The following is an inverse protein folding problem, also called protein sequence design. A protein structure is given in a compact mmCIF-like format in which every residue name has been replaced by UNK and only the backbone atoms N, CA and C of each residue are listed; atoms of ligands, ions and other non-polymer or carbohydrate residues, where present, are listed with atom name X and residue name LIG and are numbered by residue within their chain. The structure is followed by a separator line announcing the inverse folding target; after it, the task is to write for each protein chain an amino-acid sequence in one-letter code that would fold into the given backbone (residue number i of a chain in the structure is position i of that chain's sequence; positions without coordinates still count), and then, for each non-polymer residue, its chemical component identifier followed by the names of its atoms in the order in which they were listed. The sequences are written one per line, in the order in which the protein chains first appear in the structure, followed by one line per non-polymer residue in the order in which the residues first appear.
data_IF_590623465147
#
_entry.id   IF_590623465147
#
_cell.length_a   1.000
_cell.length_b   1.000
_cell.length_c   1.000
_cell.angle_alpha   90.00
_cell.angle_beta   90.00
_cell.angle_gamma   90.00
#
_symmetry.space_group_name_H-M   'P 1'
#
loop_
_entity.id
_entity.type
_entity.pdbx_description
1 polymer ?
#
# COMPACT_ATOMS: atom_id res chain seq x y z
N UNK A 1 -7.59 -36.76 19.42
CA UNK A 1 -6.14 -36.51 18.31
C UNK A 1 -6.26 -35.22 17.50
N UNK A 2 -7.42 -33.90 18.01
CA UNK A 2 -8.36 -33.45 17.13
C UNK A 2 -7.76 -31.76 17.54
N UNK A 3 -6.79 -31.18 18.32
CA UNK A 3 -6.12 -29.92 18.10
C UNK A 3 -5.22 -29.30 17.71
N UNK A 4 -4.36 -30.36 16.78
CA UNK A 4 -3.46 -30.07 16.22
C UNK A 4 -3.75 -29.39 15.01
N UNK A 5 -4.70 -29.56 14.62
CA UNK A 5 -5.18 -28.87 13.16
C UNK A 5 -6.05 -27.63 13.30
N UNK A 6 -6.84 -27.21 14.29
CA UNK A 6 -6.70 -26.24 14.82
C UNK A 6 -6.54 -24.91 14.94
N UNK A 7 -5.28 -25.28 15.52
CA UNK A 7 -4.13 -24.22 15.51
C UNK A 7 -3.13 -24.23 14.32
N UNK A 8 -3.09 -24.87 13.45
CA UNK A 8 -2.66 -24.82 12.30
C UNK A 8 -3.37 -24.00 11.13
N UNK A 9 -4.56 -23.64 11.14
CA UNK A 9 -5.88 -22.76 10.43
C UNK A 9 -5.62 -21.33 11.42
N UNK A 10 -5.79 -21.10 12.88
CA UNK A 10 -5.39 -20.37 13.17
C UNK A 10 -4.09 -19.17 12.94
N UNK A 11 -3.14 -20.29 12.88
CA UNK A 11 -1.52 -19.61 12.57
C UNK A 11 -1.61 -19.14 10.92
N UNK A 12 -2.88 -19.92 10.39
CA UNK A 12 -2.88 -18.78 8.78
C UNK A 12 -3.35 -18.16 8.65
N UNK A 13 -4.59 -18.02 9.76
CA UNK A 13 -5.35 -16.70 9.91
C UNK A 13 -4.62 -15.31 9.90
N UNK A 14 -3.83 -15.40 11.41
CA UNK A 14 -2.59 -14.72 11.55
C UNK A 14 -1.59 -14.44 10.82
N UNK A 15 -0.89 -15.10 9.92
CA UNK A 15 -0.11 -15.08 8.79
C UNK A 15 -0.70 -14.23 8.28
N UNK A 16 -2.35 -14.17 7.58
CA UNK A 16 -2.88 -13.69 6.70
C UNK A 16 -2.75 -11.96 7.09
N UNK A 17 -3.65 -11.85 8.63
CA UNK A 17 -3.45 -11.15 9.03
C UNK A 17 -2.34 -9.87 9.32
N UNK A 18 -1.03 -10.76 9.50
CA UNK A 18 0.46 -10.28 9.55
C UNK A 18 0.73 -9.61 8.09
N UNK A 19 0.69 -10.63 7.16
CA UNK A 19 1.11 -9.91 5.97
C UNK A 19 0.04 -8.60 5.71
N UNK A 20 -1.01 -8.83 5.64
CA UNK A 20 -1.99 -7.61 5.33
C UNK A 20 -1.60 -6.41 6.07
N UNK A 21 -1.24 -6.60 7.60
CA UNK A 21 -0.92 -5.83 8.38
C UNK A 21 0.69 -5.27 8.27
N UNK A 22 1.69 -5.98 7.35
CA UNK A 22 3.10 -5.85 7.07
C UNK A 22 3.17 -4.97 5.90
N UNK A 23 2.04 -5.68 4.92
CA UNK A 23 1.49 -4.72 3.57
C UNK A 23 1.12 -3.26 3.73
N UNK A 24 0.21 -3.42 4.63
CA UNK A 24 0.05 -1.74 5.07
C UNK A 24 0.38 -1.28 5.94
N UNK A 25 1.86 -1.25 6.76
CA UNK A 25 2.58 -0.88 7.13
C UNK A 25 3.56 -0.52 5.97
N UNK A 26 3.86 -1.12 4.83
CA UNK A 26 4.82 -0.98 3.68
C UNK A 26 4.02 0.06 3.02
N UNK A 27 2.52 0.51 3.09
CA UNK A 27 1.51 1.86 2.38
C UNK A 27 1.92 2.81 3.60
N UNK A 28 3.41 3.26 3.71
CA UNK A 28 3.13 4.41 4.01
C UNK A 28 2.20 5.74 3.72
N UNK A 29 1.66 6.43 4.59
CA UNK A 29 0.83 7.44 3.55
C UNK A 29 2.13 8.30 2.99
N UNK A 30 2.31 8.04 1.72
CA UNK A 30 2.41 9.66 0.78
C UNK A 30 1.12 10.36 2.05
N UNK A 31 2.37 11.12 2.11
CA UNK A 31 2.09 12.57 2.42
C UNK A 31 1.49 13.63 1.80
N UNK A 32 0.84 13.34 0.92
CA UNK A 32 0.34 14.53 0.28
C UNK A 32 -0.05 15.70 1.21
N UNK A 33 1.00 16.31 0.73
CA UNK A 33 1.66 17.61 1.75
C UNK A 33 0.79 18.47 0.82
N UNK A 34 0.06 18.98 1.65
CA UNK A 34 -0.92 19.83 0.65
C UNK A 34 -0.35 21.09 0.22
N UNK A 35 -0.38 20.86 -0.87
CA UNK A 35 -0.18 23.11 -1.76
C UNK A 35 1.10 22.88 -1.78
N UNK A 36 0.96 23.36 -3.30
CA UNK A 36 2.32 23.91 -4.28
C UNK A 36 3.57 23.21 -4.68
N UNK A 37 3.43 22.00 -4.43
CA UNK A 37 4.28 21.55 -5.57
C UNK A 37 3.89 20.48 -6.56
N UNK A 38 4.82 20.32 -7.94
CA UNK A 38 4.16 19.37 -8.72
C UNK A 38 5.56 18.72 -8.88
N UNK A 39 5.44 16.62 -8.94
CA UNK A 39 6.35 16.23 -9.65
C UNK A 39 6.66 16.24 -11.54
N UNK A 40 8.01 16.34 -11.68
CA UNK A 40 8.87 16.53 -13.20
C UNK A 40 8.89 14.57 -13.23
N UNK A 41 7.96 14.44 -14.34
CA UNK A 41 8.14 13.16 -14.14
C UNK A 41 8.50 12.84 -15.73
N UNK A 42 9.62 11.76 -16.11
CA UNK A 42 9.97 11.80 -17.52
C UNK A 42 10.17 10.18 -17.72
N UNK A 43 8.77 9.31 -18.44
CA UNK A 43 8.96 7.94 -19.04
C UNK A 43 8.60 7.23 -17.44
N UNK A 44 7.58 8.04 -16.44
CA UNK A 44 6.82 7.49 -15.09
C UNK A 44 7.96 7.52 -14.50
N UNK A 45 8.96 8.28 -14.11
CA UNK A 45 9.80 8.92 -12.91
C UNK A 45 10.14 9.96 -12.66
N UNK A 46 9.71 10.41 -11.29
CA UNK A 46 9.58 11.72 -10.74
C UNK A 46 10.90 11.83 -10.70
N UNK A 47 11.54 13.00 -11.48
CA UNK A 47 12.78 13.48 -10.84
C UNK A 47 13.50 14.75 -9.91
N UNK A 48 12.45 15.56 -10.13
CA UNK A 48 12.03 16.97 -9.14
C UNK A 48 10.74 17.33 -9.40
N UNK A 49 10.61 18.07 -8.15
CA UNK A 49 9.26 18.40 -7.83
C UNK A 49 9.71 20.36 -8.03
N UNK A 50 8.47 20.98 -8.85
CA UNK A 50 8.42 22.07 -8.94
C UNK A 50 7.29 23.11 -8.35
N UNK A 51 7.88 24.30 -7.86
CA UNK A 51 6.34 25.32 -7.57
C UNK A 51 5.48 25.58 -8.67
N UNK A 52 4.34 26.21 -8.27
CA UNK A 52 3.55 26.79 -9.42
C UNK A 52 4.32 28.37 -9.20
N UNK A 53 4.26 28.84 -10.19
CA UNK A 53 4.69 30.41 -10.61
C UNK A 53 3.15 31.39 -10.86
N UNK A 54 3.49 32.48 -10.87
CA UNK A 54 2.31 33.38 -11.03
C UNK A 54 1.42 33.32 -12.47
N UNK A 55 2.07 32.68 -13.14
CA UNK A 55 1.48 32.56 -14.33
C UNK A 55 1.00 30.93 -14.61
N UNK A 56 1.75 29.83 -13.75
CA UNK A 56 1.15 28.50 -14.13
C UNK A 56 1.02 27.59 -12.53
N UNK A 57 0.02 26.77 -12.46
CA UNK A 57 -0.37 26.22 -11.34
C UNK A 57 1.34 25.10 -11.69
N UNK A 58 1.25 24.81 -10.28
CA UNK A 58 2.15 24.12 -10.33
C UNK A 58 2.20 22.70 -11.26
N UNK A 59 0.89 21.97 -11.33
CA UNK A 59 0.85 21.22 -11.93
C UNK A 59 0.88 21.06 -13.74
N UNK A 60 0.57 22.16 -14.40
CA UNK A 60 0.78 22.99 -15.77
C UNK A 60 2.27 22.99 -15.96
N UNK A 61 2.99 23.57 -15.12
CA UNK A 61 4.24 23.69 -15.38
C UNK A 61 4.86 22.51 -15.23
N UNK A 62 4.76 21.61 -14.71
CA UNK A 62 5.40 20.02 -14.56
C UNK A 62 4.98 19.55 -15.85
N UNK A 63 3.86 20.03 -16.84
CA UNK A 63 3.17 19.20 -17.49
C UNK A 63 3.75 19.73 -18.46
N UNK A 64 4.87 20.98 -18.74
CA UNK A 64 5.46 21.90 -19.60
C UNK A 64 6.36 21.06 -19.59
N UNK A 65 7.04 21.33 -18.65
CA UNK A 65 8.23 20.92 -18.69
C UNK A 65 8.75 19.37 -18.64
N UNK A 66 7.81 18.36 -18.29
CA UNK A 66 7.47 17.03 -18.65
C UNK A 66 7.73 16.70 -20.59
N UNK A 67 6.48 17.59 -20.70
CA UNK A 67 6.69 17.41 -22.83
C UNK A 67 7.71 18.04 -23.30
N UNK A 68 8.39 19.26 -22.89
CA UNK A 68 10.13 19.23 -23.33
C UNK A 68 10.75 18.25 -23.14
N UNK A 69 11.39 17.60 -21.59
CA UNK A 69 12.55 16.79 -21.12
C UNK A 69 11.94 15.68 -22.33
N UNK A 70 10.57 15.50 -22.61
CA UNK A 70 10.44 14.24 -23.34
C UNK A 70 10.79 14.18 -24.93
N UNK A 71 10.12 15.60 -25.21
CA UNK A 71 10.73 15.89 -26.80
C UNK A 71 12.21 16.25 -26.97
N UNK A 72 12.64 16.90 -25.95
CA UNK A 72 14.34 16.76 -25.95
C UNK A 72 14.75 15.44 -26.18
N UNK A 73 14.44 14.41 -25.40
CA UNK A 73 15.01 13.33 -25.15
C UNK A 73 14.77 12.14 -26.65
N UNK A 74 13.82 12.92 -27.39
CA UNK A 74 13.50 11.54 -28.47
C UNK A 74 14.47 11.41 -29.38
N UNK A 75 15.63 12.20 -29.30
CA UNK A 75 17.10 11.92 -30.19
C UNK A 75 18.10 10.83 -29.98
N UNK A 76 18.67 10.40 -30.27
CA UNK A 76 19.60 9.72 -30.43
C UNK A 76 20.83 9.77 -29.80
N UNK A 77 21.04 11.39 -29.98
CA UNK A 77 21.73 12.30 -29.48
C UNK A 77 21.73 11.95 -27.75
N UNK A 78 23.25 12.30 -27.38
CA UNK A 78 23.74 11.83 -25.77
C UNK A 78 22.84 13.64 -25.36
N UNK A 79 21.98 13.97 -24.53
CA UNK A 79 21.18 15.00 -24.25
C UNK A 79 22.45 15.72 -22.96
N UNK A 80 22.76 16.41 -23.64
CA UNK A 80 23.64 17.74 -23.00
C UNK A 80 22.76 18.78 -22.23
N UNK A 81 23.22 18.70 -20.62
CA UNK A 81 22.07 19.78 -19.95
C UNK A 81 22.57 21.10 -19.42
N UNK A 82 22.83 22.26 -19.79
CA UNK A 82 23.41 23.11 -19.34
C UNK A 82 23.04 24.35 -18.49
N UNK A 83 23.78 24.82 -17.92
CA UNK A 83 23.24 26.39 -16.90
C UNK A 83 23.35 27.38 -17.70
N UNK A 84 22.58 28.15 -17.88
CA UNK A 84 23.07 29.57 -18.11
C UNK A 84 22.03 30.36 -17.38
N UNK A 85 22.46 31.88 -17.23
CA UNK A 85 22.27 32.87 -16.55
C UNK A 85 20.99 33.91 -17.49
N UNK A 86 20.06 33.63 -16.90
CA UNK A 86 19.15 34.38 -17.80
C UNK A 86 18.34 35.28 -16.87
N UNK A 87 18.72 37.08 -17.10
CA UNK A 87 17.87 37.62 -16.28
C UNK A 87 18.21 37.48 -14.52
N UNK A 88 19.58 36.98 -14.58
CA UNK A 88 19.96 37.05 -12.70
C UNK A 88 19.59 36.05 -12.33
N UNK A 89 18.74 35.00 -13.25
CA UNK A 89 18.37 33.54 -12.61
C UNK A 89 18.99 32.44 -13.45
N UNK A 90 19.11 31.29 -12.59
CA UNK A 90 19.69 30.11 -13.19
C UNK A 90 18.77 29.69 -14.00
N UNK A 91 18.87 29.67 -15.12
CA UNK A 91 18.17 28.71 -16.44
C UNK A 91 18.74 27.26 -16.96
N UNK A 92 18.15 26.67 -17.27
CA UNK A 92 18.38 24.87 -17.16
C UNK A 92 17.72 25.10 -18.80
N UNK A 93 18.83 24.57 -19.75
CA UNK A 93 18.81 24.34 -20.99
C UNK A 93 19.49 22.71 -21.68
N UNK A 94 18.75 22.03 -22.82
CA UNK A 94 18.72 20.71 -22.96
C UNK A 94 18.94 20.65 -24.31
N UNK A 95 20.39 20.66 -25.07
CA UNK A 95 20.87 20.53 -26.22
C UNK A 95 20.20 21.76 -26.63
N UNK A 96 20.71 23.11 -26.06
CA UNK A 96 20.73 24.53 -26.73
C UNK A 96 19.37 24.76 -26.45
N UNK A 97 18.11 24.20 -26.12
CA UNK A 97 16.73 24.53 -25.98
C UNK A 97 16.73 24.61 -24.33
N UNK A 98 15.69 25.64 -24.18
CA UNK A 98 15.14 25.92 -22.99
C UNK A 98 14.10 24.93 -22.00
N UNK A 99 14.85 25.12 -21.36
CA UNK A 99 13.60 24.02 -20.20
C UNK A 99 12.80 24.71 -18.98
N UNK A 100 13.89 25.41 -18.43
CA UNK A 100 12.77 26.37 -17.19
C UNK A 100 14.06 26.67 -16.53
N UNK A 101 13.27 27.74 -15.80
CA UNK A 101 14.20 28.70 -15.16
C UNK A 101 13.87 28.63 -13.07
N UNK A 102 14.98 27.92 -12.87
CA UNK A 102 15.28 27.89 -11.19
C UNK A 102 14.55 29.59 -11.05
N UNK A 103 13.45 29.02 -9.43
CA UNK A 103 13.12 30.31 -8.42
C UNK A 103 14.21 29.72 -7.36
N UNK A 104 13.89 31.21 -6.29
CA UNK A 104 14.32 30.97 -4.83
C UNK A 104 13.01 30.14 -4.35
N UNK A 105 12.11 30.28 -4.71
CA UNK A 105 10.50 28.72 -4.75
C UNK A 105 10.87 27.72 -4.48
N UNK A 106 11.66 27.57 -5.71
CA UNK A 106 11.99 26.22 -6.00
C UNK A 106 13.30 25.34 -5.16
N UNK A 107 13.84 26.14 -4.42
CA UNK A 107 14.98 25.56 -3.67
C UNK A 107 14.41 25.35 -2.45
N UNK A 108 14.68 24.09 -1.78
CA UNK A 108 14.89 23.47 -0.91
C UNK A 108 15.29 24.42 0.51
N UNK A 109 14.71 24.43 1.73
CA UNK A 109 15.33 25.38 2.71
C UNK A 109 16.70 25.24 3.05
N UNK A 110 17.64 26.38 3.14
CA UNK A 110 18.72 26.28 3.34
C UNK A 110 19.82 26.29 1.76
N UNK A 111 18.86 26.28 0.31
CA UNK A 111 19.64 26.16 -0.96
C UNK A 111 19.36 27.16 -1.42
N UNK A 112 20.18 27.80 -2.48
CA UNK A 112 19.97 29.26 -3.35
C UNK A 112 19.62 29.04 -4.70
N UNK A 113 18.89 29.41 -5.27
CA UNK A 113 18.00 28.51 -6.76
C UNK A 113 19.82 28.33 -7.46
N UNK A 114 20.44 29.12 -7.37
CA UNK A 114 21.82 28.49 -8.07
C UNK A 114 22.38 27.04 -8.05
N UNK A 115 21.96 26.38 -6.24
CA UNK A 115 22.84 25.48 -5.95
C UNK A 115 21.56 24.66 -6.49
N UNK A 116 20.31 24.64 -6.18
CA UNK A 116 18.76 24.20 -6.98
C UNK A 116 19.22 23.56 -8.34
N UNK A 117 19.65 24.41 -9.14
CA UNK A 117 19.45 24.58 -10.26
C UNK A 117 20.84 23.34 -10.47
N UNK A 118 21.95 23.68 -9.75
CA UNK A 118 22.61 22.07 -9.91
C UNK A 118 22.41 20.83 -10.11
N UNK A 119 21.68 21.04 -8.47
CA UNK A 119 21.17 19.25 -8.26
C UNK A 119 20.43 19.19 -9.47
N UNK A 120 19.49 19.86 -10.22
CA UNK A 120 18.39 19.56 -10.88
C UNK A 120 19.25 19.27 -12.11
N UNK A 121 20.13 20.02 -12.40
CA UNK A 121 21.38 19.54 -13.40
C UNK A 121 21.62 18.11 -14.09
N UNK A 122 22.24 17.76 -12.85
CA UNK A 122 22.63 16.94 -12.27
C UNK A 122 21.81 15.18 -12.35
N UNK A 123 20.09 15.54 -11.90
CA UNK A 123 19.32 14.45 -11.82
C UNK A 123 18.85 14.01 -13.00
N UNK A 124 18.72 15.58 -13.86
CA UNK A 124 18.55 15.24 -15.30
C UNK A 124 19.56 14.37 -15.68
N UNK A 125 20.29 14.99 -15.84
CA UNK A 125 21.90 14.35 -16.69
C UNK A 125 22.00 12.84 -16.43
N UNK A 126 21.72 12.20 -14.98
CA UNK A 126 21.58 11.28 -14.50
C UNK A 126 20.82 9.95 -15.40
N UNK A 127 19.55 10.72 -15.03
CA UNK A 127 18.31 10.35 -15.95
C UNK A 127 18.35 10.04 -16.90
N UNK A 128 18.65 11.18 -17.69
CA UNK A 128 18.39 11.14 -19.32
C UNK A 128 19.74 10.01 -19.96
N UNK A 129 20.94 9.94 -19.31
CA UNK A 129 21.59 8.44 -19.59
C UNK A 129 20.93 7.29 -19.40
N UNK A 130 20.05 7.10 -18.27
CA UNK A 130 19.85 6.26 -17.89
C UNK A 130 18.71 5.71 -19.04
N UNK A 131 17.47 6.83 -19.18
CA UNK A 131 16.61 6.54 -20.31
C UNK A 131 17.30 6.39 -21.41
N UNK A 132 18.42 7.18 -22.19
CA UNK A 132 19.23 6.07 -23.11
C UNK A 132 19.71 4.98 -23.55
N UNK A 133 20.20 4.27 -22.31
CA UNK A 133 20.68 2.75 -22.01
C UNK A 133 19.49 2.25 -22.01
N UNK A 134 18.35 2.42 -21.09
CA UNK A 134 16.92 1.94 -21.37
C UNK A 134 16.19 1.49 -22.52
N UNK A 135 16.41 2.27 -23.25
CA UNK A 135 15.98 2.43 -24.77
C UNK A 135 17.07 1.52 -25.74
N UNK A 136 18.24 1.43 -24.90
CA UNK A 136 18.92 -0.02 -25.99
C UNK A 136 18.60 -0.82 -26.57
N UNK A 137 18.50 -1.93 -27.43
CA UNK A 137 17.83 -2.99 -27.86
C UNK A 137 18.46 -4.15 -26.77
N UNK A 138 19.18 -4.22 -26.38
CA UNK A 138 20.18 -4.92 -25.26
C UNK A 138 19.32 -4.79 -24.17
N UNK A 139 18.89 -3.77 -23.45
CA UNK A 139 18.26 -3.76 -22.09
C UNK A 139 16.81 -4.08 -22.46
N UNK A 140 16.12 -3.61 -23.84
CA UNK A 140 14.82 -4.10 -23.67
C UNK A 140 14.50 -6.03 -23.81
N UNK A 141 15.69 -6.37 -24.14
CA UNK A 141 15.82 -7.95 -24.43
C UNK A 141 15.39 -8.92 -22.69
N UNK A 142 16.98 -7.73 -22.16
CA UNK A 142 17.11 -8.37 -20.84
C UNK A 142 15.89 -8.01 -20.35
N UNK A 143 15.49 -7.43 -20.21
CA UNK A 143 13.86 -7.08 -19.01
C UNK A 143 12.61 -7.48 -19.75
N UNK A 144 12.70 -8.45 -21.03
CA UNK A 144 11.77 -9.46 -21.81
C UNK A 144 12.12 -10.90 -20.71
N UNK A 145 13.22 -11.06 -20.44
CA UNK A 145 13.57 -12.19 -19.82
C UNK A 145 13.41 -12.41 -18.34
N UNK A 146 13.57 -10.70 -17.78
CA UNK A 146 13.14 -10.96 -16.26
C UNK A 146 11.70 -10.31 -15.89
N UNK A 147 10.87 -10.05 -17.13
CA UNK A 147 9.64 -9.65 -17.20
C UNK A 147 8.83 -11.47 -17.33
N UNK A 148 9.40 -12.26 -17.99
CA UNK A 148 9.00 -13.61 -17.94
C UNK A 148 9.29 -14.52 -16.76
N UNK A 149 10.27 -14.26 -16.13
CA UNK A 149 10.45 -14.61 -14.64
C UNK A 149 9.72 -14.53 -13.67
N UNK A 150 8.90 -13.36 -13.99
CA UNK A 150 8.42 -12.76 -12.30
C UNK A 150 6.85 -12.92 -13.14
N UNK A 151 6.40 -13.45 -14.25
CA UNK A 151 4.73 -13.84 -14.79
C UNK A 151 4.90 -15.60 -14.08
N UNK A 152 6.00 -16.09 -14.75
CA UNK A 152 6.24 -17.45 -13.75
C UNK A 152 6.30 -17.52 -12.40
N UNK A 153 6.47 -16.46 -12.08
CA UNK A 153 6.48 -16.62 -10.38
C UNK A 153 5.28 -16.02 -9.52
N UNK A 154 4.89 -15.23 -10.50
CA UNK A 154 3.41 -15.05 -10.39
C UNK A 154 2.10 -15.68 -11.08
N UNK A 155 2.28 -16.68 -11.63
CA UNK A 155 2.27 -17.94 -11.78
C UNK A 155 1.87 -19.00 -10.95
N UNK A 156 3.39 -19.53 -10.14
CA UNK A 156 3.60 -20.08 -9.20
C UNK A 156 2.90 -19.73 -8.32
N UNK A 157 2.94 -18.80 -7.75
CA UNK A 157 2.09 -18.23 -6.30
C UNK A 157 0.78 -18.36 -6.61
N UNK A 158 -0.20 -18.01 -7.86
CA UNK A 158 -1.23 -18.15 -7.76
C UNK A 158 -2.28 -19.34 -7.93
N UNK A 159 -1.17 -20.09 -8.43
CA UNK A 159 -1.36 -22.29 -8.69
C UNK A 159 -0.90 -22.41 -7.54
N UNK A 160 -0.13 -21.84 -6.51
CA UNK A 160 0.17 -22.25 -4.64
C UNK A 160 -1.40 -22.04 -4.10
N UNK A 161 -1.53 -21.14 -4.47
CA UNK A 161 -2.94 -20.73 -3.78
C UNK A 161 -4.34 -21.56 -4.13
N UNK A 162 -4.48 -22.02 -5.40
CA UNK A 162 -4.99 -23.25 -5.91
C UNK A 162 -5.20 -24.48 -5.03
N UNK A 163 -4.06 -24.40 -5.28
CA UNK A 163 -3.50 -26.04 -4.48
C UNK A 163 -3.94 -25.52 -3.05
N UNK A 164 -3.45 -24.39 -2.33
CA UNK A 164 -3.84 -24.43 -1.00
C UNK A 164 -5.14 -24.57 -0.94
N UNK A 165 -6.16 -24.00 -2.05
CA UNK A 165 -7.54 -24.27 -1.44
C UNK A 165 -8.10 -24.83 -1.58
N UNK A 166 -7.84 -26.28 -2.55
CA UNK A 166 -8.33 -27.75 -2.67
C UNK A 166 -7.97 -28.15 -1.58
N UNK A 167 -6.24 -28.40 -0.95
CA UNK A 167 -5.90 -29.21 0.23
C UNK A 167 -6.86 -28.96 1.22
N UNK A 168 -7.26 -27.00 1.57
CA UNK A 168 -7.83 -26.77 2.96
C UNK A 168 -9.45 -27.44 2.66
N UNK A 169 -9.96 -27.49 1.13
CA UNK A 169 -11.84 -28.17 1.13
C UNK A 169 -11.36 -29.70 1.27
N UNK A 170 -10.50 -30.24 0.68
CA UNK A 170 -10.43 -31.54 0.87
C UNK A 170 -10.18 -32.09 2.23
N UNK A 171 -9.83 -31.66 3.54
CA UNK A 171 -9.42 -31.56 4.92
C UNK A 171 -10.88 -31.52 5.17
N UNK A 172 -11.48 -30.72 4.79
CA UNK A 172 -12.77 -30.09 5.20
C UNK A 172 -13.87 -31.31 5.16
N UNK A 173 -13.87 -31.07 3.67
CA UNK A 173 -14.72 -32.04 3.28
C UNK A 173 -14.67 -33.81 4.01
N UNK A 174 -13.36 -34.25 4.56
CA UNK A 174 -13.15 -35.44 4.77
C UNK A 174 -13.62 -35.64 5.99
N UNK A 175 -13.60 -34.41 6.85
CA UNK A 175 -13.73 -34.48 8.26
C UNK A 175 -15.48 -33.88 9.17
N UNK A 176 -16.23 -33.24 8.27
CA UNK A 176 -17.63 -32.66 8.15
C UNK A 176 -18.42 -33.67 7.79
N UNK A 177 -18.26 -35.10 7.21
CA UNK A 177 -18.83 -36.06 6.79
C UNK A 177 -19.20 -37.04 8.38
N UNK A 178 -18.91 -36.55 9.40
CA UNK A 178 -19.43 -37.19 10.71
C UNK A 178 -19.62 -36.63 11.51
N UNK A 179 -20.33 -35.35 11.34
CA UNK A 179 -21.22 -35.06 12.59
C UNK A 179 -22.11 -33.81 11.97
N UNK A 180 -23.57 -34.44 12.34
CA UNK A 180 -25.15 -33.72 12.21
C UNK A 180 -25.46 -32.53 12.59
N UNK A 181 -24.32 -31.49 11.86
CA UNK A 181 -24.46 -30.19 11.73
C UNK A 181 -24.29 -29.50 10.33
N UNK A 182 -25.18 -29.53 9.64
CA UNK A 182 -25.21 -28.75 8.23
C UNK A 182 -24.96 -27.34 8.89
N UNK A 183 -24.55 -26.91 7.76
CA UNK A 183 -24.08 -25.04 8.01
C UNK A 183 -23.01 -24.64 8.66
N UNK A 184 -21.80 -24.88 7.63
CA UNK A 184 -20.24 -23.57 8.25
C UNK A 184 -21.69 -22.67 7.63
N UNK A 185 -21.92 -21.38 8.49
CA UNK A 185 -22.67 -20.67 7.66
C UNK A 185 -22.11 -19.89 6.41
N UNK A 186 -22.53 -20.23 5.49
CA UNK A 186 -22.58 -19.83 3.90
C UNK A 186 -21.80 -18.44 3.75
N UNK A 187 -22.05 -17.67 4.55
CA UNK A 187 -21.34 -16.16 4.93
C UNK A 187 -19.58 -16.28 5.04
N UNK A 188 -19.71 -17.45 5.86
CA UNK A 188 -17.52 -17.49 6.17
C UNK A 188 -17.35 -18.33 5.05
N UNK A 189 -17.76 -19.20 4.19
CA UNK A 189 -17.51 -20.06 2.88
C UNK A 189 -17.39 -18.63 1.94
N UNK A 190 -18.13 -17.53 1.68
CA UNK A 190 -18.59 -16.65 1.19
C UNK A 190 -17.16 -15.94 1.08
N UNK A 191 -17.42 -15.74 2.59
CA UNK A 191 -16.00 -14.57 3.35
C UNK A 191 -14.68 -15.17 2.73
N UNK A 192 -14.56 -16.28 2.94
CA UNK A 192 -12.89 -17.05 2.21
C UNK A 192 -12.87 -17.21 0.85
N UNK A 193 -14.01 -16.98 0.00
CA UNK A 193 -13.64 -16.94 -1.37
C UNK A 193 -13.69 -15.38 -1.62
N UNK A 194 -13.99 -14.95 -0.94
CA UNK A 194 -13.79 -13.52 -0.97
C UNK A 194 -12.41 -12.72 -0.97
N UNK A 195 -12.08 -13.62 0.25
CA UNK A 195 -10.95 -12.76 0.56
C UNK A 195 -9.57 -13.61 -0.40
N UNK A 196 -10.10 -14.69 -0.95
CA UNK A 196 -8.59 -15.75 -1.73
C UNK A 196 -8.96 -14.98 -3.29
N UNK A 197 -9.96 -14.46 -3.66
CA UNK A 197 -10.54 -13.87 -4.78
C UNK A 197 -9.64 -12.39 -4.74
N UNK A 198 -9.96 -11.34 -3.93
CA UNK A 198 -9.40 -9.81 -3.78
C UNK A 198 -7.86 -10.29 -3.71
N UNK A 199 -6.84 -11.18 -2.36
CA UNK A 199 -5.25 -12.00 -2.74
C UNK A 199 -5.20 -11.73 -3.97
N UNK A 200 -5.89 -12.66 -5.11
CA UNK A 200 -5.79 -13.28 -5.99
C UNK A 200 -5.92 -11.91 -6.83
N UNK A 201 -6.51 -10.97 -6.96
CA UNK A 201 -6.76 -9.70 -7.83
C UNK A 201 -5.46 -9.05 -7.46
N UNK A 202 -4.98 -8.76 -6.23
CA UNK A 202 -4.03 -7.91 -6.10
C UNK A 202 -2.86 -8.84 -6.23
N UNK A 203 -2.38 -9.96 -6.11
CA UNK A 203 -1.10 -10.69 -6.98
C UNK A 203 -1.10 -10.50 -8.37
N UNK A 204 -2.35 -10.22 -9.32
CA UNK A 204 -2.22 -10.05 -10.21
C UNK A 204 -1.89 -8.57 -11.03
N UNK A 205 -2.62 -8.26 -10.09
CA UNK A 205 -2.22 -6.65 -10.07
C UNK A 205 -0.53 -5.75 -9.66
N UNK A 206 -0.39 -6.58 -9.07
CA UNK A 206 0.70 -6.00 -8.68
C UNK A 206 2.09 -6.67 -9.39
N UNK A 207 1.63 -7.36 -10.30
CA UNK A 207 2.35 -8.57 -11.06
C UNK A 207 2.49 -7.28 -12.06
N UNK A 208 1.38 -7.28 -12.67
CA UNK A 208 1.21 -6.34 -13.95
C UNK A 208 1.50 -4.76 -14.07
N UNK A 209 1.49 -4.35 -12.70
CA UNK A 209 2.05 -2.78 -12.30
C UNK A 209 3.58 -3.29 -12.52
N UNK A 210 4.35 -3.90 -12.05
CA UNK A 210 5.59 -4.14 -11.71
C UNK A 210 6.56 -4.76 -13.24
N UNK A 211 5.33 -5.55 -13.86
CA UNK A 211 6.06 -5.78 -15.48
C UNK A 211 5.82 -4.22 -16.33
N UNK A 212 4.98 -3.74 -15.43
CA UNK A 212 4.31 -2.47 -16.85
C UNK A 212 5.58 -1.26 -16.18
N UNK A 213 6.27 -1.44 -14.95
CA UNK A 213 7.17 -0.66 -14.95
C UNK A 213 8.68 -0.79 -15.24
N UNK A 214 9.00 -1.94 -15.85
CA UNK A 214 10.04 -2.58 -16.19
C UNK A 214 10.30 -2.21 -17.93
N UNK A 215 9.26 -1.24 -18.34
CA UNK A 215 9.24 -1.37 -19.92
C UNK A 215 9.16 0.10 -19.99
N UNK A 216 9.82 1.19 -20.58
CA UNK A 216 9.87 2.73 -20.55
C UNK A 216 8.40 3.27 -20.84
N UNK A 217 7.78 2.99 -21.94
CA UNK A 217 6.66 3.25 -22.41
C UNK A 217 5.01 2.65 -21.50
N UNK A 218 5.62 1.66 -21.02
CA UNK A 218 4.69 1.33 -20.11
C UNK A 218 4.67 1.85 -18.70
N UNK A 219 5.98 2.15 -18.29
CA UNK A 219 6.09 2.58 -17.25
C UNK A 219 5.09 4.14 -16.95
N UNK A 220 5.25 5.09 -17.67
CA UNK A 220 4.49 6.08 -17.71
C UNK A 220 3.20 5.81 -17.37
N UNK A 221 2.30 4.83 -17.96
CA UNK A 221 0.82 4.07 -17.86
C UNK A 221 1.05 4.01 -16.32
N UNK A 222 1.70 3.00 -15.71
CA UNK A 222 1.79 2.18 -14.54
C UNK A 222 1.66 3.25 -13.71
N UNK A 223 2.88 4.24 -13.83
CA UNK A 223 2.67 5.49 -12.92
C UNK A 223 1.36 6.29 -12.33
N UNK A 224 0.90 6.23 -13.84
CA UNK A 224 -0.41 7.31 -14.11
C UNK A 224 -1.75 6.38 -13.08
N UNK A 225 -1.45 5.36 -12.67
CA UNK A 225 -2.91 3.90 -12.50
C UNK A 225 -2.34 4.07 -11.10
N UNK A 226 -0.76 3.91 -10.79
CA UNK A 226 -0.84 3.91 -9.44
C UNK A 226 -0.94 5.04 -8.60
N UNK A 227 -1.05 6.36 -8.74
CA UNK A 227 -1.34 7.57 -8.59
C UNK A 227 -2.71 7.70 -8.31
N UNK A 228 -3.59 7.44 -8.94
CA UNK A 228 -5.02 7.83 -9.41
C UNK A 228 -5.34 6.95 -8.25
N UNK A 229 -4.88 4.75 -8.03
CA UNK A 229 -5.25 4.30 -7.06
C UNK A 229 -5.16 4.84 -5.90
N UNK A 230 -3.08 5.08 -5.80
CA UNK A 230 -2.99 5.56 -4.76
C UNK A 230 -3.98 7.02 -3.63
N UNK A 231 -4.40 7.59 -4.62
CA UNK A 231 -4.80 8.95 -4.31
C UNK A 231 -6.38 8.58 -4.20
N UNK A 232 -7.01 7.92 -4.36
CA UNK A 232 -8.10 7.55 -4.72
C UNK A 232 -8.24 6.84 -2.92
N UNK A 233 -7.25 5.88 -2.55
CA UNK A 233 -7.49 4.99 -1.49
C UNK A 233 -7.19 5.48 -0.50
N UNK A 234 -6.14 6.71 -0.77
CA UNK A 234 -5.46 7.34 0.71
C UNK A 234 -5.96 8.99 0.68
N UNK A 235 -7.31 8.98 -0.21
CA UNK A 235 -8.04 10.24 0.18
C UNK A 235 -8.45 10.14 1.42
N UNK A 236 -8.69 11.12 1.88
CA UNK A 236 -9.60 11.34 3.65
C UNK A 236 -10.96 11.24 2.66
N UNK A 237 -11.42 10.33 3.00
CA UNK A 237 -13.01 9.79 2.92
C UNK A 237 -13.65 10.07 3.94
N UNK A 238 -13.53 10.52 5.13
CA UNK A 238 -14.20 10.57 6.29
C UNK A 238 -13.43 11.34 7.30
N UNK A 239 -14.15 12.53 7.65
CA UNK A 239 -13.47 13.46 8.61
C UNK A 239 -14.55 13.10 9.78
N UNK A 240 -13.41 12.22 10.90
CA UNK A 240 -13.93 12.87 12.59
C UNK A 240 -12.99 13.84 13.28
N UNK A 241 -13.78 14.62 14.02
CA UNK A 241 -12.89 15.51 14.64
C UNK A 241 -11.87 16.07 14.12
N UNK A 242 -10.67 15.52 14.07
CA UNK A 242 -9.94 16.46 13.88
C UNK A 242 -8.62 15.62 12.72
N UNK A 243 -8.91 14.03 13.01
CA UNK A 243 -8.42 13.33 11.89
C UNK A 243 -8.98 12.78 10.74
N UNK A 244 -8.46 12.52 9.91
CA UNK A 244 -8.71 12.54 8.35
C UNK A 244 -9.02 11.10 8.42
N UNK A 245 -9.64 10.21 7.87
CA UNK A 245 -9.17 8.56 7.84
C UNK A 245 -9.62 8.30 6.06
N UNK A 246 -8.54 7.78 5.54
CA UNK A 246 -8.30 6.76 4.09
C UNK A 246 -9.52 5.59 4.17
N UNK A 247 -9.66 5.14 2.87
CA UNK A 247 -10.28 3.68 2.54
C UNK A 247 -9.32 2.63 3.76
N UNK A 248 -8.06 2.68 3.26
CA UNK A 248 -7.11 2.09 3.69
C UNK A 248 -6.48 1.54 4.88
N UNK A 249 -7.32 3.33 5.99
CA UNK A 249 -7.16 3.44 7.05
C UNK A 249 -8.18 2.56 7.62
N UNK A 250 -9.49 2.69 7.19
CA UNK A 250 -10.65 2.03 7.75
C UNK A 250 -10.93 0.39 7.48
N UNK A 251 -9.82 0.34 6.29
CA UNK A 251 -9.78 -1.91 5.70
C UNK A 251 -8.73 -2.39 7.26
N UNK A 252 -7.72 -1.21 7.46
CA UNK A 252 -6.86 -1.58 8.47
C UNK A 252 -7.39 -1.64 9.80
N UNK A 253 -7.89 -0.49 10.12
CA UNK A 253 -9.27 -0.72 11.84
C UNK A 253 -9.81 -2.37 11.53
N UNK A 254 -10.74 -2.40 10.15
CA UNK A 254 -11.42 -3.60 10.17
C UNK A 254 -10.57 -4.85 10.56
N UNK A 255 -9.37 -4.96 9.65
CA UNK A 255 -8.90 -6.19 10.08
C UNK A 255 -8.23 -6.36 11.64
N UNK A 256 -7.79 -5.29 11.98
CA UNK A 256 -7.06 -5.13 13.16
C UNK A 256 -8.10 -5.63 14.72
N UNK A 257 -10.07 -5.10 14.13
CA UNK A 257 -10.61 -5.59 15.04
C UNK A 257 -10.56 -7.36 14.75
N UNK A 258 -11.06 -7.87 13.55
CA UNK A 258 -10.84 -9.05 13.33
C UNK A 258 -9.68 -9.94 14.44
N UNK A 259 -8.50 -9.23 14.31
CA UNK A 259 -7.07 -9.52 14.42
C UNK A 259 -7.13 -9.76 16.25
N UNK A 260 -8.22 -8.90 16.71
CA UNK A 260 -8.55 -9.03 18.14
C UNK A 260 -9.11 -10.10 18.54
N UNK A 261 -10.22 -10.49 17.90
CA UNK A 261 -11.24 -11.02 18.06
C UNK A 261 -10.47 -12.22 17.95
N UNK A 262 -9.69 -12.55 16.94
CA UNK A 262 -9.04 -13.70 17.19
C UNK A 262 -8.23 -13.98 17.95
N UNK A 263 -7.38 -12.50 18.57
CA UNK A 263 -6.11 -13.28 19.38
C UNK A 263 -7.12 -13.69 21.26
N UNK A 264 -8.54 -12.78 20.89
CA UNK A 264 -8.96 -13.42 22.25
C UNK A 264 -9.27 -14.63 22.30
N UNK A 265 -10.10 -15.10 21.18
CA UNK A 265 -10.30 -16.91 21.10
C UNK A 265 -9.48 -17.72 21.23
N UNK A 266 -8.30 -17.38 20.61
CA UNK A 266 -6.90 -18.03 20.96
C UNK A 266 -6.35 -18.03 22.08
N UNK A 267 -6.53 -17.21 22.98
CA UNK A 267 -6.29 -17.03 24.66
C UNK A 267 -6.82 -17.28 25.38
N UNK A 268 -8.32 -17.66 25.21
CA UNK A 268 -8.79 -18.08 26.23
C UNK A 268 -9.78 -19.74 26.07
N UNK A 269 -9.14 -20.33 24.83
CA UNK A 269 -9.21 -21.54 24.63
C UNK A 269 -7.85 -22.24 25.39
N UNK A 270 -6.62 -21.98 25.15
CA UNK A 270 -5.47 -21.69 25.76
C UNK A 270 -5.25 -22.05 27.29
N UNK A 271 -6.53 -20.66 28.13
CA UNK A 271 -6.39 -21.09 28.65
C UNK A 271 -6.94 -21.53 29.80
N UNK A 272 -8.47 -22.68 29.04
CA UNK A 272 -9.26 -23.33 29.14
C UNK A 272 -8.31 -24.88 29.02
N UNK A 273 -7.47 -24.81 28.27
CA UNK A 273 -6.42 -25.89 28.21
C UNK A 273 -5.82 -26.06 29.23
N UNK A 274 -5.25 -25.58 30.07
CA UNK A 274 -3.60 -25.21 30.34
C UNK A 274 -4.30 -25.03 31.63
N UNK A 275 -4.35 -24.54 32.02
CA UNK A 275 -4.87 -23.91 33.15
C UNK A 275 -6.39 -24.21 34.23
N UNK A 276 -6.96 -24.39 33.32
CA UNK A 276 -8.46 -24.65 34.26
C UNK A 276 -8.65 -26.25 34.65
N UNK A 277 -8.12 -26.76 34.03
CA UNK A 277 -8.10 -28.42 34.46
C UNK A 277 -7.35 -29.09 35.11
N UNK A 278 -5.95 -28.02 35.62
CA UNK A 278 -5.40 -28.62 36.47
C UNK A 278 -6.19 -27.90 37.93
N UNK A 279 -7.02 -27.08 37.83
CA UNK A 279 -7.65 -26.43 39.26
C UNK A 279 -8.93 -26.98 39.29
N UNK A 280 -9.62 -28.22 39.03
CA UNK A 280 -10.19 -29.20 39.19
C UNK A 280 -11.72 -28.67 39.36
N UNK A 281 -11.74 -27.41 38.23
CA UNK A 281 -13.36 -26.87 38.34
C UNK A 281 -14.05 -27.93 37.89
N UNK A 282 -15.51 -28.10 38.09
CA UNK A 282 -16.45 -28.36 37.29
C UNK A 282 -16.50 -27.84 35.81
N UNK A 283 -16.95 -28.71 34.50
CA UNK A 283 -16.73 -28.18 33.22
C UNK A 283 -17.63 -26.93 33.11
N UNK A 284 -18.73 -26.84 33.48
CA UNK A 284 -19.49 -25.48 33.18
C UNK A 284 -19.43 -24.53 34.21
N UNK A 285 -18.66 -24.42 34.95
CA UNK A 285 -18.08 -22.92 35.45
C UNK A 285 -16.33 -22.82 34.80
N UNK A 286 -16.03 -23.87 34.28
CA UNK A 286 -14.94 -23.49 33.01
C UNK A 286 -15.48 -22.99 31.97
N UNK A 287 -16.68 -23.33 31.52
CA UNK A 287 -17.21 -22.74 30.07
C UNK A 287 -17.34 -21.06 30.29
N UNK A 288 -18.09 -20.68 31.88
CA UNK A 288 -18.62 -19.71 31.83
C UNK A 288 -17.78 -18.88 32.10
N UNK A 289 -16.30 -19.36 32.35
CA UNK A 289 -14.96 -18.36 32.83
C UNK A 289 -14.30 -17.96 31.33
N UNK A 290 -14.21 -19.15 30.48
CA UNK A 290 -13.99 -18.88 29.41
C UNK A 290 -14.51 -17.76 28.33
N UNK A 291 -15.90 -18.02 28.52
CA UNK A 291 -16.55 -17.21 27.24
C UNK A 291 -16.45 -15.94 28.32
N UNK A 292 -16.58 -15.53 29.71
CA UNK A 292 -16.33 -13.93 30.29
C UNK A 292 -15.04 -13.50 29.49
N UNK A 293 -14.48 -14.32 29.85
CA UNK A 293 -12.74 -13.83 29.53
C UNK A 293 -12.49 -13.41 28.08
N UNK A 294 -13.28 -14.14 27.13
CA UNK A 294 -13.22 -14.13 25.85
C UNK A 294 -13.98 -12.56 24.61
N UNK A 295 -15.46 -12.37 25.74
CA UNK A 295 -15.92 -11.62 25.94
C UNK A 295 -14.92 -10.23 26.27
N UNK A 296 -14.51 -10.18 27.12
CA UNK A 296 -13.71 -8.77 28.21
C UNK A 296 -12.54 -8.75 27.07
N UNK A 297 -11.95 -9.85 27.01
CA UNK A 297 -10.95 -9.54 26.29
C UNK A 297 -11.25 -8.58 24.57
N UNK A 298 -12.24 -9.37 23.82
CA UNK A 298 -12.57 -8.31 23.00
C UNK A 298 -13.32 -6.87 22.93
N UNK A 299 -13.59 -6.78 24.14
CA UNK A 299 -14.36 -5.66 24.41
C UNK A 299 -13.04 -4.55 24.88
N UNK A 300 -12.36 -5.11 25.65
CA UNK A 300 -11.01 -4.16 25.97
C UNK A 300 -10.83 -3.88 24.56
N UNK A 301 -10.03 -4.61 24.06
CA UNK A 301 -8.92 -5.03 22.62
C UNK A 301 -9.92 -3.80 21.67
N UNK A 302 -11.08 -4.28 21.34
CA UNK A 302 -11.71 -3.35 20.62
C UNK A 302 -11.79 -1.60 21.04
N UNK A 303 -12.01 -1.63 22.55
CA UNK A 303 -12.12 -0.20 23.27
C UNK A 303 -10.82 0.29 22.85
N UNK A 304 -9.85 -0.15 23.35
CA UNK A 304 -8.22 0.34 22.89
C UNK A 304 -8.16 0.53 21.69
N UNK A 305 -8.44 0.08 20.62
CA UNK A 305 -8.16 0.05 19.10
C UNK A 305 -8.43 1.53 18.75
N UNK A 306 -9.88 1.34 18.99
CA UNK A 306 -11.04 2.68 18.73
C UNK A 306 -9.72 3.85 19.38
N UNK A 307 -9.85 4.09 20.62
CA UNK A 307 -9.00 5.01 21.17
C UNK A 307 -7.68 5.60 20.37
N UNK A 308 -6.93 4.13 20.17
CA UNK A 308 -5.34 4.20 19.59
C UNK A 308 -5.84 4.91 17.93
N UNK A 309 -6.67 4.72 17.70
CA UNK A 309 -6.90 5.43 16.32
C UNK A 309 -8.22 6.82 16.23
N UNK A 310 -7.92 7.61 17.58
CA UNK A 310 -8.82 8.73 17.81
C UNK A 310 -10.10 8.87 18.00
N UNK A 311 -11.29 7.57 17.36
CA UNK A 311 -11.52 7.08 17.49
C UNK A 311 -12.53 7.12 19.24
N UNK A 312 -12.73 8.63 19.70
CA UNK A 312 -13.17 8.27 21.35
C UNK A 312 -14.63 7.83 21.37
N UNK A 313 -15.08 6.92 22.06
CA UNK A 313 -16.23 6.65 22.38
C UNK A 313 -16.79 7.23 23.55
N UNK A 314 -16.10 8.08 24.57
CA UNK A 314 -16.54 9.08 25.53
C UNK A 314 -16.81 10.11 25.26
N UNK A 315 -16.78 10.67 23.71
CA UNK A 315 -17.17 12.21 23.29
C UNK A 315 -18.81 12.19 23.26
N UNK A 316 -19.49 11.13 23.56
CA UNK A 316 -20.92 11.09 23.07
C UNK A 316 -22.09 10.92 25.16
N UNK A 317 -21.15 10.68 26.01
CA UNK A 317 -21.42 10.48 27.16
C UNK A 317 -21.54 11.85 28.03
N UNK A 318 -21.37 13.07 27.52
CA UNK A 318 -21.43 14.14 28.39
C UNK A 318 -22.39 14.72 27.24
N UNK A 319 -23.84 14.62 26.99
CA UNK A 319 -24.47 15.44 26.47
C UNK A 319 -25.40 16.52 27.84
N UNK A 320 -24.98 17.74 28.38
CA UNK A 320 -25.53 18.15 29.76
C UNK A 320 -26.65 18.37 29.19
N UNK A 321 -27.90 17.56 29.75
CA UNK A 321 -29.46 17.99 29.81
C UNK A 321 -28.95 19.20 30.56
N UNK A 322 -29.38 20.30 29.66
CA UNK A 322 -30.13 21.44 30.38
C UNK A 322 -31.50 21.75 30.25
N UNK A 323 -32.23 21.39 31.38
CA UNK A 323 -33.87 21.85 31.87
C UNK A 323 -33.70 23.38 32.26
#
# INVERSE_FOLDING_TARGET
MNYSYRFKLSNLLLGIIIVVCIFGLWLHPINASNQAKAPVVLDGQPIFQINETDQFTAQDHADLVDFQLKAAMQSDLPVKVTLENRNQLPAIFLNDRYLLTVTERDAIAGLTADEQAKIWVQEIQVVAQKTQIERSQEYLQNMLILSMGILLVAIALSWRLVWLRRYLSDIAKQKWISTDSETIPKGMELFFKLILAITRTCVWLVAILYIANLFPVSRSLSYQVQNILLSSFTSPLLTLGKSSYSVIDLLILVALLFGVVFLARTSTNILRERFLNLAGLCRGVQEAIAVLAQYGLIFIGALVLLQAWGLDPTIYIQSPITI
#
